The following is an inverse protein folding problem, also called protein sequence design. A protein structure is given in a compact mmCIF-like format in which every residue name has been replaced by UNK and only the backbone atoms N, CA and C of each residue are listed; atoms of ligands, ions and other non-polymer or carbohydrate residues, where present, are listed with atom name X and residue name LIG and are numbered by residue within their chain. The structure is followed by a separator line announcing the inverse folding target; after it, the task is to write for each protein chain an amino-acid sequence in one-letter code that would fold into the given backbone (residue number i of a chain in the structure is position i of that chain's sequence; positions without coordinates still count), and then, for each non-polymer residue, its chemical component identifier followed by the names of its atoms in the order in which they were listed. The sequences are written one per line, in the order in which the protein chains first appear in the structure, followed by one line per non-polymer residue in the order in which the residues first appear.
data_IF_877572022583
#
_entry.id   IF_877572022583
#
_cell.length_a   1.000
_cell.length_b   1.000
_cell.length_c   1.000
_cell.angle_alpha   90.00
_cell.angle_beta   90.00
_cell.angle_gamma   90.00
#
_symmetry.space_group_name_H-M   'P 1'
#
loop_
_entity.id
_entity.type
_entity.pdbx_description
1 polymer ?
#
# COMPACT_ATOMS: atom_id res chain seq x y z
N UNK A 1 -23.11 -24.91 32.57
CA UNK A 1 -21.47 -25.59 32.08
C UNK A 1 -21.88 -25.88 30.72
N UNK A 2 -22.38 -26.80 30.22
CA UNK A 2 -22.15 -27.34 28.83
C UNK A 2 -21.86 -26.84 27.43
N UNK A 3 -23.20 -25.53 27.41
CA UNK A 3 -23.13 -24.14 26.43
C UNK A 3 -22.18 -23.67 26.33
N UNK A 4 -21.02 -23.11 27.36
CA UNK A 4 -19.79 -22.26 27.34
C UNK A 4 -18.51 -23.20 26.85
N UNK A 5 -18.62 -24.83 26.70
CA UNK A 5 -17.64 -25.56 26.59
C UNK A 5 -18.00 -25.34 25.02
N UNK A 6 -18.65 -25.09 24.11
CA UNK A 6 -19.33 -25.32 22.53
C UNK A 6 -19.05 -23.97 22.11
N UNK A 7 -19.39 -22.90 23.10
CA UNK A 7 -19.05 -21.56 22.32
C UNK A 7 -17.59 -20.95 22.14
N UNK A 8 -17.00 -21.38 23.10
CA UNK A 8 -15.52 -20.67 23.12
C UNK A 8 -14.53 -21.22 21.66
N UNK A 9 -15.27 -22.05 21.12
CA UNK A 9 -13.85 -22.88 20.24
C UNK A 9 -14.87 -21.80 19.11
N UNK A 10 -15.44 -21.46 18.80
CA UNK A 10 -16.36 -20.87 17.75
C UNK A 10 -16.25 -19.44 17.52
N UNK A 11 -16.14 -19.09 18.76
CA UNK A 11 -15.61 -17.72 19.03
C UNK A 11 -14.27 -17.41 18.80
N UNK A 12 -13.70 -18.35 19.17
CA UNK A 12 -12.19 -18.39 18.90
C UNK A 12 -12.03 -18.33 16.91
N UNK A 13 -13.03 -19.45 16.97
CA UNK A 13 -12.82 -19.77 15.20
C UNK A 13 -12.93 -18.15 14.25
N UNK A 14 -13.53 -17.28 14.56
CA UNK A 14 -14.30 -15.91 14.56
C UNK A 14 -13.16 -15.17 14.43
N UNK A 15 -12.42 -14.90 15.73
CA UNK A 15 -11.31 -14.32 15.86
C UNK A 15 -10.12 -14.27 15.14
N UNK A 16 -10.03 -16.10 14.93
CA UNK A 16 -8.50 -16.03 14.00
C UNK A 16 -9.02 -15.91 12.62
N UNK A 17 -10.48 -15.91 12.26
CA UNK A 17 -10.39 -15.85 10.76
C UNK A 17 -11.14 -14.32 10.43
N UNK A 18 -11.55 -14.06 11.04
CA UNK A 18 -11.44 -12.15 11.41
C UNK A 18 -10.02 -11.58 10.86
N UNK A 19 -9.15 -11.74 11.90
CA UNK A 19 -7.30 -11.63 12.31
C UNK A 19 -6.83 -12.27 10.91
N UNK A 20 -6.97 -13.25 10.13
CA UNK A 20 -6.83 -14.13 9.42
C UNK A 20 -7.32 -12.75 7.86
N UNK A 21 -8.31 -12.74 7.69
CA UNK A 21 -9.23 -11.85 7.23
C UNK A 21 -8.58 -10.80 6.91
N UNK A 22 -8.20 -10.01 7.54
CA UNK A 22 -7.57 -8.79 8.13
C UNK A 22 -6.01 -9.11 7.01
N UNK A 23 -4.92 -9.84 6.63
CA UNK A 23 -4.34 -10.51 6.30
C UNK A 23 -3.31 -10.24 7.41
N UNK A 24 -3.31 -10.84 8.79
CA UNK A 24 -3.08 -10.99 9.66
C UNK A 24 -2.19 -12.05 9.66
N UNK A 25 -0.63 -12.71 10.30
CA UNK A 25 -0.68 -13.78 10.81
C UNK A 25 -1.13 -14.16 12.16
N UNK A 26 -2.49 -14.97 11.28
CA UNK A 26 -3.38 -16.09 12.77
C UNK A 26 -2.48 -17.50 12.64
N UNK A 27 -2.67 -17.81 14.10
CA UNK A 27 -2.24 -19.29 14.62
C UNK A 27 -2.84 -20.18 13.91
N UNK A 28 -2.56 -21.46 13.98
CA UNK A 28 -3.56 -22.37 13.53
C UNK A 28 -4.61 -23.08 14.52
N UNK A 29 -5.60 -23.18 14.09
CA UNK A 29 -6.98 -23.40 15.11
C UNK A 29 -6.05 -24.97 15.86
N UNK A 30 -6.50 -25.15 17.09
CA UNK A 30 -6.43 -26.47 17.31
C UNK A 30 -8.00 -27.39 16.95
N UNK A 31 -7.88 -28.62 16.83
CA UNK A 31 -9.02 -29.29 16.34
C UNK A 31 -9.30 -29.71 17.57
N UNK A 32 -10.02 -28.88 18.22
CA UNK A 32 -10.44 -29.71 19.49
C UNK A 32 -12.20 -29.38 19.88
N UNK A 33 -13.20 -30.07 20.57
CA UNK A 33 -14.19 -30.02 20.96
C UNK A 33 -15.34 -31.29 19.89
N UNK A 34 -16.57 -30.57 19.85
CA UNK A 34 -17.27 -31.63 19.20
C UNK A 34 -16.50 -31.87 17.62
N UNK A 35 -17.15 -32.80 17.23
CA UNK A 35 -16.55 -33.59 15.39
C UNK A 35 -16.93 -32.34 14.86
N UNK A 36 -18.25 -31.83 14.63
CA UNK A 36 -18.60 -30.49 13.52
C UNK A 36 -17.65 -29.51 13.98
N UNK A 37 -17.05 -28.98 14.88
CA UNK A 37 -16.38 -28.30 15.37
C UNK A 37 -14.92 -28.35 14.86
N UNK A 38 -14.08 -29.99 15.12
CA UNK A 38 -13.64 -30.45 14.70
C UNK A 38 -12.80 -30.01 13.07
N UNK A 39 -14.20 -30.29 12.61
CA UNK A 39 -13.86 -30.75 11.18
C UNK A 39 -14.05 -29.10 10.31
N UNK A 40 -14.77 -28.02 11.15
CA UNK A 40 -14.42 -26.52 11.04
C UNK A 40 -13.59 -26.17 10.80
N UNK A 41 -12.64 -26.49 12.22
CA UNK A 41 -11.44 -25.91 12.09
C UNK A 41 -10.01 -27.13 11.39
N UNK A 42 -10.53 -27.75 11.06
CA UNK A 42 -9.33 -28.15 10.16
C UNK A 42 -9.49 -27.79 8.72
N UNK A 43 -10.70 -27.80 7.98
CA UNK A 43 -11.13 -26.96 6.76
C UNK A 43 -10.69 -25.88 6.64
N UNK A 44 -11.04 -24.75 7.65
CA UNK A 44 -10.23 -23.33 8.11
C UNK A 44 -8.74 -23.65 7.70
N UNK A 45 -8.30 -24.37 8.32
CA UNK A 45 -6.88 -24.35 8.49
C UNK A 45 -6.34 -25.12 7.03
N UNK A 46 -6.47 -25.84 6.68
CA UNK A 46 -6.43 -25.87 5.23
C UNK A 46 -6.25 -24.61 4.11
N UNK A 47 -8.05 -24.26 4.31
CA UNK A 47 -8.06 -23.10 3.37
C UNK A 47 -7.05 -22.00 3.20
N UNK A 48 -6.75 -21.67 4.91
CA UNK A 48 -5.25 -20.94 5.09
C UNK A 48 -3.98 -21.20 4.31
N UNK A 49 -3.77 -22.50 4.96
CA UNK A 49 -2.93 -22.89 3.89
C UNK A 49 -3.00 -22.97 2.60
N UNK A 50 -3.91 -23.22 2.05
CA UNK A 50 -4.07 -23.03 0.52
C UNK A 50 -3.90 -21.32 0.24
N UNK A 51 -4.41 -20.69 0.73
CA UNK A 51 -4.16 -18.95 0.38
C UNK A 51 -2.94 -18.79 0.67
N UNK A 52 -2.16 -18.91 1.98
CA UNK A 52 -0.69 -18.43 2.25
C UNK A 52 0.04 -19.01 0.80
N UNK A 53 -0.23 -20.85 0.74
CA UNK A 53 0.60 -21.37 -0.82
C UNK A 53 0.44 -20.38 -2.10
N UNK A 54 -1.05 -19.83 -2.23
CA UNK A 54 -0.83 -19.38 -3.33
C UNK A 54 -0.64 -17.94 -3.38
N UNK A 55 -0.63 -17.12 -2.28
CA UNK A 55 0.52 -16.22 -2.44
C UNK A 55 1.63 -16.21 -2.48
N UNK A 56 2.09 -17.02 -1.79
CA UNK A 56 3.68 -17.66 -1.93
C UNK A 56 4.13 -17.41 -2.99
N UNK A 57 3.27 -18.46 -3.82
CA UNK A 57 3.71 -18.87 -5.15
C UNK A 57 3.31 -17.82 -6.74
N UNK A 58 2.05 -16.81 -5.81
CA UNK A 58 2.40 -15.56 -7.15
C UNK A 58 3.70 -14.71 -6.78
N UNK A 59 3.78 -14.97 -5.89
CA UNK A 59 5.08 -13.83 -5.26
C UNK A 59 6.67 -14.51 -5.64
N UNK A 60 6.71 -15.49 -5.94
CA UNK A 60 8.12 -16.12 -6.33
C UNK A 60 7.75 -16.26 -8.06
N UNK A 61 6.53 -16.47 -8.90
CA UNK A 61 6.78 -16.13 -9.77
C UNK A 61 6.90 -14.71 -10.37
N UNK A 62 6.25 -13.74 -9.40
CA UNK A 62 6.63 -12.91 -10.13
C UNK A 62 8.19 -12.18 -9.79
N UNK A 63 8.59 -12.45 -8.80
CA UNK A 63 10.18 -12.41 -8.84
C UNK A 63 11.15 -12.79 -9.76
N UNK A 64 10.32 -14.23 -10.15
CA UNK A 64 11.16 -14.98 -11.56
C UNK A 64 10.94 -14.62 -12.75
N UNK A 65 9.91 -13.72 -13.09
CA UNK A 65 9.43 -13.07 -14.38
C UNK A 65 10.27 -11.62 -14.25
N UNK A 66 10.48 -11.10 -12.68
CA UNK A 66 11.07 -9.58 -13.21
C UNK A 66 13.11 -10.11 -13.34
N UNK A 67 13.33 -10.98 -12.45
CA UNK A 67 14.45 -11.65 -12.91
C UNK A 67 14.97 -12.05 -14.30
N UNK A 68 14.11 -12.16 -15.17
CA UNK A 68 14.51 -12.90 -16.51
C UNK A 68 14.09 -11.38 -16.94
N UNK A 69 13.13 -10.48 -16.78
CA UNK A 69 13.19 -9.51 -17.73
C UNK A 69 14.31 -8.28 -17.66
N UNK A 70 15.05 -8.39 -16.18
CA UNK A 70 16.01 -7.32 -16.28
C UNK A 70 17.54 -8.13 -17.12
N UNK A 71 17.38 -9.53 -17.68
CA UNK A 71 18.38 -9.60 -18.64
C UNK A 71 18.33 -9.08 -20.02
N UNK A 72 17.27 -9.14 -20.86
CA UNK A 72 16.81 -7.99 -21.91
C UNK A 72 16.97 -6.65 -21.71
N UNK A 73 16.64 -6.06 -20.82
CA UNK A 73 16.78 -4.79 -20.35
C UNK A 73 18.41 -4.11 -20.23
N UNK A 74 19.00 -4.97 -19.43
CA UNK A 74 20.38 -4.22 -19.28
C UNK A 74 21.30 -5.01 -20.45
N UNK A 75 20.58 -6.32 -21.19
CA UNK A 75 21.56 -5.88 -22.93
C UNK A 75 21.16 -5.09 -23.49
N UNK A 76 19.85 -4.34 -23.86
CA UNK A 76 19.34 -3.05 -24.33
C UNK A 76 20.12 -1.87 -24.14
N UNK A 77 20.38 -1.59 -23.05
CA UNK A 77 20.91 -0.72 -22.31
C UNK A 77 22.64 -0.68 -22.68
N UNK A 78 23.37 -2.35 -22.93
CA UNK A 78 24.73 -2.10 -23.67
C UNK A 78 24.31 -2.03 -25.08
N UNK A 79 22.94 -2.36 -25.81
CA UNK A 79 23.22 -1.84 -27.13
C UNK A 79 23.19 -0.56 -27.51
N UNK A 80 22.15 0.10 -26.53
CA UNK A 80 22.25 2.11 -26.91
C UNK A 80 23.37 2.72 -26.62
N UNK A 81 24.12 1.93 -25.26
CA UNK A 81 25.71 2.58 -25.13
C UNK A 81 26.49 2.82 -26.09
N UNK A 82 26.19 1.98 -27.46
CA UNK A 82 26.96 1.85 -28.69
C UNK A 82 26.20 2.90 -29.79
N UNK A 83 25.30 3.41 -29.92
CA UNK A 83 24.39 4.05 -30.47
C UNK A 83 25.37 5.62 -30.80
N UNK A 84 25.62 5.81 -31.89
CA UNK A 84 26.21 7.17 -32.38
C UNK A 84 25.29 8.75 -32.25
N UNK A 85 24.33 8.09 -31.98
CA UNK A 85 23.20 9.07 -31.76
C UNK A 85 22.87 9.69 -30.82
N UNK A 86 23.55 10.77 -30.19
CA UNK A 86 23.23 11.08 -28.83
C UNK A 86 21.99 11.42 -28.20
N UNK A 87 21.05 12.16 -29.01
CA UNK A 87 19.80 12.08 -29.17
C UNK A 87 18.61 11.37 -28.94
N UNK A 88 18.84 10.08 -29.52
CA UNK A 88 18.28 9.09 -30.17
C UNK A 88 18.54 7.69 -28.61
N UNK A 89 19.81 8.08 -28.16
CA UNK A 89 20.54 7.29 -27.09
C UNK A 89 19.66 7.75 -25.68
N UNK A 90 19.64 8.99 -25.52
CA UNK A 90 18.96 9.64 -23.90
C UNK A 90 17.91 9.64 -23.96
N UNK A 91 16.97 9.13 -25.46
CA UNK A 91 15.34 8.98 -24.96
C UNK A 91 15.15 7.36 -25.13
N UNK A 92 16.43 6.51 -25.67
CA UNK A 92 15.83 5.49 -25.20
C UNK A 92 16.39 4.75 -23.72
N UNK A 93 17.71 4.92 -23.44
CA UNK A 93 18.23 5.16 -21.95
C UNK A 93 16.94 5.63 -20.80
N UNK A 94 16.62 7.05 -21.52
CA UNK A 94 15.71 6.95 -20.18
C UNK A 94 14.22 6.36 -20.43
N UNK A 95 13.90 5.41 -21.35
CA UNK A 95 12.81 4.76 -21.53
C UNK A 95 13.03 3.43 -20.94
N UNK A 96 14.30 3.06 -20.94
CA UNK A 96 14.60 1.25 -20.25
C UNK A 96 15.21 2.18 -18.57
N UNK A 97 15.19 3.02 -18.22
CA UNK A 97 15.54 3.46 -17.21
C UNK A 97 14.47 3.16 -16.16
N UNK A 98 12.93 3.92 -16.88
CA UNK A 98 11.41 3.92 -16.16
C UNK A 98 11.37 2.36 -16.29
N UNK A 99 11.05 1.78 -17.17
CA UNK A 99 11.04 0.24 -17.13
C UNK A 99 11.38 -0.49 -16.32
N UNK A 100 12.72 -0.17 -15.91
CA UNK A 100 13.79 -0.76 -15.36
C UNK A 100 13.59 -0.54 -13.15
N UNK A 101 12.95 0.83 -13.30
CA UNK A 101 12.48 1.83 -12.19
C UNK A 101 10.89 1.13 -11.42
N UNK A 102 10.14 0.92 -12.78
CA UNK A 102 8.55 -0.10 -13.00
C UNK A 102 8.70 -1.13 -12.68
N UNK A 103 9.44 -1.94 -12.92
CA UNK A 103 9.64 -3.65 -12.78
C UNK A 103 10.60 -3.45 -11.07
N UNK A 104 11.27 -2.95 -10.72
CA UNK A 104 11.79 -2.85 -9.44
C UNK A 104 10.72 -2.61 -8.08
N UNK A 105 9.72 -1.19 -8.70
CA UNK A 105 8.52 -1.12 -7.55
C UNK A 105 7.75 -2.30 -7.62
N UNK A 106 7.51 -2.50 -8.93
CA UNK A 106 6.50 -3.95 -8.96
C UNK A 106 6.91 -5.34 -8.34
N UNK A 107 8.12 -5.37 -8.35
CA UNK A 107 8.96 -6.71 -7.33
C UNK A 107 8.82 -6.22 -6.04
N UNK A 108 9.02 -5.23 -5.35
CA UNK A 108 9.30 -4.34 -4.36
C UNK A 108 7.92 -4.68 -3.59
N UNK A 109 6.78 -4.15 -4.71
CA UNK A 109 5.68 -4.20 -4.18
C UNK A 109 4.85 -5.98 -3.66
N UNK A 110 5.36 -6.62 -4.96
CA UNK A 110 4.88 -8.14 -4.50
C UNK A 110 5.65 -8.86 -3.58
N UNK A 111 6.64 -8.75 -3.27
CA UNK A 111 7.68 -9.25 -2.49
C UNK A 111 7.37 -9.35 -1.00
N UNK A 112 6.44 -8.23 -1.08
CA UNK A 112 6.42 -7.55 0.36
C UNK A 112 7.63 -7.25 1.23
N UNK A 113 7.59 -6.70 2.26
CA UNK A 113 8.74 -6.57 3.00
C UNK A 113 9.12 -7.67 3.86
N UNK A 114 10.37 -7.81 4.33
CA UNK A 114 10.72 -8.61 5.65
C UNK A 114 9.57 -8.76 6.62
N UNK A 115 9.31 -9.75 7.06
CA UNK A 115 8.59 -10.14 8.02
C UNK A 115 8.54 -9.07 9.05
N UNK A 116 7.77 -7.93 9.45
CA UNK A 116 7.84 -7.00 10.35
C UNK A 116 6.76 -7.35 11.38
N UNK A 117 7.14 -6.97 12.46
CA UNK A 117 6.39 -6.95 13.82
C UNK A 117 5.28 -6.04 13.77
N UNK A 118 4.33 -6.64 14.27
CA UNK A 118 3.36 -5.31 14.84
C UNK A 118 3.93 -4.95 16.32
N UNK A 119 3.64 -3.17 16.26
CA UNK A 119 4.12 -2.35 16.84
C UNK A 119 3.35 -1.28 17.29
N UNK A 120 3.21 -0.75 17.76
CA UNK A 120 2.52 0.87 18.49
C UNK A 120 3.45 1.68 17.79
N UNK A 121 2.63 2.60 16.82
CA UNK A 121 3.05 3.41 16.35
C UNK A 121 2.31 4.76 16.18
N UNK A 122 3.31 5.81 16.64
CA UNK A 122 2.60 7.33 16.99
C UNK A 122 2.59 7.75 15.55
N UNK A 123 1.08 8.06 14.96
CA UNK A 123 0.85 8.46 13.44
C UNK A 123 1.29 10.17 13.34
N UNK A 124 1.39 10.95 14.05
CA UNK A 124 1.66 12.30 14.30
C UNK A 124 3.39 12.31 13.78
N UNK A 125 4.00 11.46 14.77
CA UNK A 125 5.28 11.49 14.14
C UNK A 125 5.68 11.15 12.91
N UNK A 126 5.08 10.06 12.63
CA UNK A 126 5.69 9.55 11.69
C UNK A 126 4.98 10.51 10.27
N UNK A 127 3.78 11.22 9.99
CA UNK A 127 3.47 11.67 9.33
C UNK A 127 4.41 13.12 9.18
N UNK A 128 4.39 13.31 10.41
CA UNK A 128 5.38 14.98 10.41
C UNK A 128 6.90 14.50 9.89
N UNK A 129 7.66 13.38 10.04
CA UNK A 129 8.53 13.13 9.46
C UNK A 129 9.00 12.84 8.04
N UNK A 130 7.53 12.27 7.47
CA UNK A 130 7.79 12.42 5.64
C UNK A 130 7.49 13.25 5.27
N UNK A 131 6.48 14.20 6.24
CA UNK A 131 6.70 16.01 5.50
C UNK A 131 7.94 16.77 5.45
N UNK A 132 8.49 16.46 6.37
CA UNK A 132 9.94 17.08 6.49
C UNK A 132 10.82 16.53 5.76
N UNK A 133 10.89 15.14 5.54
CA UNK A 133 11.46 14.51 4.59
C UNK A 133 11.23 14.98 3.12
N UNK A 134 12.02 15.59 2.18
CA UNK A 134 12.08 16.38 1.04
C UNK A 134 11.47 17.30 0.90
N UNK A 135 11.00 18.07 2.18
CA UNK A 135 10.01 19.44 1.59
C UNK A 135 10.42 20.56 0.85
N UNK A 136 10.24 20.74 -0.40
CA UNK A 136 10.61 22.02 -1.33
C UNK A 136 9.97 23.29 -0.87
N UNK A 137 11.15 24.36 -1.01
CA UNK A 137 10.67 25.55 -0.14
C UNK A 137 9.72 26.41 -0.73
N UNK A 138 8.76 25.95 -1.84
CA UNK A 138 7.59 26.18 -2.62
C UNK A 138 6.51 25.60 -2.24
N UNK A 139 6.59 24.19 -1.25
CA UNK A 139 5.41 23.37 -0.93
C UNK A 139 4.64 24.37 0.67
N UNK A 140 3.61 24.27 0.86
CA UNK A 140 3.44 24.65 1.46
C UNK A 140 2.72 23.00 2.94
N UNK A 141 3.15 23.10 3.54
CA UNK A 141 1.99 22.00 4.29
C UNK A 141 1.58 22.15 5.45
N UNK A 142 0.18 22.40 6.25
CA UNK A 142 -0.31 22.41 7.01
C UNK A 142 -0.83 21.27 7.78
N UNK A 143 -0.26 21.36 9.32
CA UNK A 143 -0.63 19.65 9.78
C UNK A 143 -1.34 19.85 11.18
N UNK A 144 -2.69 19.35 10.88
CA UNK A 144 -3.75 19.65 12.35
C UNK A 144 -3.84 18.70 12.95
N UNK A 145 -2.92 18.52 13.89
CA UNK A 145 -3.11 17.04 14.83
C UNK A 145 -3.65 17.79 16.29
N UNK A 146 -4.63 17.19 16.89
CA UNK A 146 -5.23 17.65 17.91
C UNK A 146 -4.72 16.92 19.22
N UNK A 147 -4.66 15.59 19.29
CA UNK A 147 -4.37 14.47 20.17
C UNK A 147 -2.97 13.71 19.30
N UNK A 148 -2.29 13.04 20.60
CA UNK A 148 -1.35 12.11 19.96
C UNK A 148 -1.78 11.00 19.82
N UNK A 149 -2.08 10.58 18.37
CA UNK A 149 -2.57 9.24 18.01
C UNK A 149 -2.02 7.82 17.80
N UNK A 150 -1.83 6.80 18.58
CA UNK A 150 -1.36 5.55 18.22
C UNK A 150 -2.52 4.24 17.88
N UNK A 151 -1.30 3.90 16.48
CA UNK A 151 -2.06 2.54 16.15
C UNK A 151 -1.13 1.43 16.20
N UNK A 152 -1.90 0.10 16.08
CA UNK A 152 -1.01 -1.17 16.15
C UNK A 152 -0.61 -1.48 14.59
N UNK A 153 0.39 -1.60 14.24
CA UNK A 153 0.81 -2.10 12.75
C UNK A 153 2.18 -2.05 12.40
N UNK A 154 2.17 -2.69 11.68
CA UNK A 154 3.65 -2.65 10.83
C UNK A 154 4.14 -1.52 10.52
N UNK A 155 5.31 -0.83 10.90
CA UNK A 155 5.76 0.56 10.87
C UNK A 155 6.27 1.07 9.94
N UNK A 156 7.08 -0.27 8.83
CA UNK A 156 7.36 0.43 7.12
C UNK A 156 6.50 0.29 6.51
N UNK A 157 5.83 -0.15 6.19
CA UNK A 157 5.02 -0.61 5.95
C UNK A 157 3.84 0.18 5.90
N UNK A 158 3.36 0.96 7.03
CA UNK A 158 2.35 2.15 7.49
C UNK A 158 3.42 3.50 6.64
N UNK A 159 4.01 3.22 7.41
CA UNK A 159 5.21 4.80 6.60
C UNK A 159 5.42 4.49 4.57
N UNK A 160 5.65 3.78 4.01
CA UNK A 160 5.27 3.55 2.99
C UNK A 160 4.09 4.27 2.32
N UNK A 161 3.03 3.56 3.05
CA UNK A 161 1.45 4.06 2.27
C UNK A 161 1.24 5.37 2.53
N UNK A 162 1.74 6.10 3.73
CA UNK A 162 1.39 7.36 4.01
C UNK A 162 2.52 8.57 2.73
N UNK A 163 3.36 7.47 2.69
CA UNK A 163 5.31 8.12 1.98
C UNK A 163 4.57 8.31 0.50
N UNK A 164 3.75 7.48 -0.24
CA UNK A 164 3.55 7.20 -1.33
C UNK A 164 2.02 7.86 -1.79
N UNK A 165 1.17 8.49 -0.88
CA UNK A 165 -0.07 9.47 -0.84
C UNK A 165 0.78 10.84 -0.66
N UNK A 166 1.23 11.32 -0.27
CA UNK A 166 1.74 12.21 0.41
C UNK A 166 2.84 12.69 -0.67
N UNK A 167 3.85 12.02 -1.32
CA UNK A 167 4.61 11.81 -2.29
C UNK A 167 3.44 12.15 -3.41
N UNK A 168 2.78 11.36 -3.75
CA UNK A 168 1.70 11.90 -4.73
C UNK A 168 1.13 13.16 -4.58
N UNK A 169 0.28 13.90 -3.60
CA UNK A 169 0.08 14.74 -3.46
C UNK A 169 1.41 16.39 -3.53
N UNK A 170 2.39 15.98 -2.86
CA UNK A 170 3.44 17.02 -3.18
C UNK A 170 3.96 16.81 -4.43
N UNK A 171 3.93 16.08 -5.66
CA UNK A 171 4.20 15.93 -7.00
C UNK A 171 3.36 17.10 -7.79
N UNK A 172 1.73 16.99 -7.61
CA UNK A 172 0.80 17.44 -7.94
C UNK A 172 0.06 18.86 -7.77
N UNK A 173 0.89 19.31 -6.62
CA UNK A 173 0.22 20.12 -5.83
C UNK A 173 1.13 21.21 -5.29
N UNK A 174 0.84 22.88 -4.64
CA UNK A 174 2.04 23.30 -4.23
C UNK A 174 1.43 23.56 -2.43
N UNK A 175 0.36 23.21 -2.06
CA UNK A 175 -0.71 23.67 -0.94
C UNK A 175 -1.03 22.02 0.03
N UNK A 176 -0.77 21.49 0.65
CA UNK A 176 -1.18 20.41 1.60
C UNK A 176 -1.64 20.56 2.60
N UNK A 177 -2.99 19.96 3.01
CA UNK A 177 -3.42 20.02 4.30
C UNK A 177 -4.12 19.06 5.17
N UNK A 178 -3.29 18.65 5.99
CA UNK A 178 -3.61 17.47 6.48
C UNK A 178 -3.97 17.37 8.04
N UNK A 179 -5.34 16.25 8.22
CA UNK A 179 -5.66 16.93 9.94
C UNK A 179 -5.49 15.04 9.93
N UNK A 180 -5.52 15.01 11.46
CA UNK A 180 -5.56 13.90 12.07
C UNK A 180 -6.84 14.09 13.56
N UNK A 181 -7.84 12.94 13.29
CA UNK A 181 -8.69 13.01 14.25
C UNK A 181 -9.48 11.66 14.69
N UNK A 182 -9.90 11.16 15.50
CA UNK A 182 -10.24 10.00 16.26
C UNK A 182 -11.81 10.08 15.67
N UNK A 183 -12.37 9.20 15.48
CA UNK A 183 -14.01 8.79 14.94
C UNK A 183 -14.07 7.56 15.38
N UNK A 184 -14.85 7.22 16.46
CA UNK A 184 -15.45 5.94 17.37
C UNK A 184 -13.78 5.25 17.63
N UNK A 185 -13.78 4.28 17.12
CA UNK A 185 -12.13 3.09 16.89
C UNK A 185 -11.19 3.44 16.22
N UNK A 186 -12.03 3.93 15.43
CA UNK A 186 -10.61 4.32 13.86
C UNK A 186 -10.19 5.98 14.34
N UNK A 187 -9.03 5.38 13.49
CA UNK A 187 -8.16 7.08 13.01
C UNK A 187 -8.93 7.25 11.73
N UNK A 188 -9.11 8.49 11.54
CA UNK A 188 -9.50 9.34 10.30
C UNK A 188 -8.11 10.55 9.92
N UNK A 189 -7.74 9.79 8.62
CA UNK A 189 -6.46 11.06 8.31
C UNK A 189 -6.89 11.22 7.32
N UNK A 190 -6.98 12.63 6.94
CA UNK A 190 -7.54 13.46 6.01
C UNK A 190 -6.55 14.12 5.27
N UNK A 191 -6.00 13.92 3.63
CA UNK A 191 -4.73 14.29 3.23
C UNK A 191 -5.54 15.58 2.32
N UNK A 192 -6.13 16.50 2.38
CA UNK A 192 -6.24 17.58 0.67
C UNK A 192 -5.32 18.59 0.35
N UNK A 193 -5.09 18.05 -1.13
CA UNK A 193 -4.06 18.91 -1.92
C UNK A 193 -5.27 20.00 -3.01
N UNK A 194 -4.11 21.13 -2.86
CA UNK A 194 -4.51 21.87 -4.18
C UNK A 194 -4.23 21.68 -5.67
N UNK A 195 -4.09 20.10 -5.80
CA UNK A 195 -3.54 19.82 -7.32
C UNK A 195 -5.09 20.08 -8.50
N UNK A 196 -4.41 19.31 -9.83
CA UNK A 196 -5.69 19.40 -10.55
C UNK A 196 -6.60 18.46 -10.12
N UNK A 197 -6.41 17.57 -9.18
CA UNK A 197 -7.85 16.50 -8.88
C UNK A 197 -7.79 15.16 -9.43
N UNK A 198 -8.74 14.30 -9.39
CA UNK A 198 -8.83 13.25 -10.41
C UNK A 198 -10.89 13.34 -10.73
N UNK A 199 -10.38 13.15 -11.93
CA UNK A 199 -12.08 13.53 -12.88
C UNK A 199 -13.13 12.12 -11.70
N UNK A 200 -13.94 12.38 -11.56
CA UNK A 200 -15.15 11.49 -10.29
C UNK A 200 -15.49 9.98 -10.85
N UNK A 201 -15.61 9.66 -12.01
CA UNK A 201 -15.26 8.19 -13.15
C UNK A 201 -14.21 7.90 -12.50
N UNK A 202 -13.36 8.35 -12.77
CA UNK A 202 -11.74 7.70 -12.23
C UNK A 202 -11.13 7.43 -11.01
N UNK A 203 -11.59 7.71 -10.21
CA UNK A 203 -11.49 7.84 -8.71
C UNK A 203 -11.44 6.49 -7.72
N UNK A 204 -11.73 5.34 -8.31
CA UNK A 204 -11.57 3.93 -8.49
C UNK A 204 -10.50 3.23 -9.20
N UNK A 205 -10.74 3.67 -10.68
CA UNK A 205 -9.58 3.44 -11.49
C UNK A 205 -8.11 4.02 -10.94
N UNK A 206 -7.80 4.91 -10.65
CA UNK A 206 -6.26 5.05 -10.12
C UNK A 206 -5.69 4.22 -8.70
N UNK A 207 -6.66 3.24 -8.32
CA UNK A 207 -6.07 2.30 -7.21
C UNK A 207 -6.05 0.71 -8.43
N UNK A 208 -6.01 0.77 -9.73
CA UNK A 208 -5.73 -0.16 -10.23
C UNK A 208 -4.42 0.38 -10.60
N UNK A 209 -3.16 -1.04 -10.40
CA UNK A 209 -2.15 -0.96 -11.18
C UNK A 209 -1.39 -0.78 -12.30
N UNK A 210 -0.10 0.19 -11.92
CA UNK A 210 -0.29 0.98 -13.48
C UNK A 210 -1.28 2.14 -14.13
N UNK A 211 -2.53 2.23 -13.41
CA UNK A 211 -3.37 3.21 -14.30
C UNK A 211 -2.68 4.76 -13.88
N UNK A 212 -2.84 5.64 -14.42
CA UNK A 212 -2.34 6.78 -14.85
C UNK A 212 -3.64 7.41 -15.48
N UNK A 213 -3.68 8.82 -15.37
CA UNK A 213 -4.51 10.11 -15.76
C UNK A 213 -3.87 10.21 -17.33
N UNK A 214 -3.13 10.78 -16.86
CA UNK A 214 -2.22 11.31 -18.38
C UNK A 214 -0.71 10.61 -18.57
N UNK A 215 -1.14 9.33 -19.76
CA UNK A 215 0.12 8.66 -20.25
C UNK A 215 2.20 9.32 -20.06
N UNK A 216 1.12 10.83 -21.36
CA UNK A 216 2.23 11.47 -21.56
C UNK A 216 2.68 12.44 -20.75
N UNK A 217 2.19 12.84 -19.92
CA UNK A 217 3.29 14.23 -18.16
C UNK A 217 3.76 12.85 -17.65
N UNK A 218 3.68 11.74 -17.33
CA UNK A 218 4.44 10.56 -16.28
C UNK A 218 5.93 9.92 -16.97
N UNK A 219 6.10 10.54 -18.58
CA UNK A 219 7.22 9.77 -18.97
C UNK A 219 8.16 10.93 -18.72
N UNK A 220 7.73 12.13 -18.11
CA UNK A 220 8.70 13.41 -17.80
C UNK A 220 8.72 13.27 -16.01
N UNK A 221 8.37 12.14 -15.24
CA UNK A 221 7.97 12.68 -13.39
C UNK A 221 8.65 11.11 -13.25
N UNK A 222 8.55 9.64 -13.90
CA UNK A 222 9.10 8.68 -13.62
C UNK A 222 8.11 8.11 -12.34
N UNK A 223 6.84 7.79 -12.92
CA UNK A 223 5.71 7.69 -11.72
C UNK A 223 5.61 6.02 -12.24
N UNK A 224 5.73 4.87 -11.70
CA UNK A 224 4.84 3.58 -11.59
C UNK A 224 3.82 3.51 -11.61
N UNK A 225 2.39 3.90 -11.76
CA UNK A 225 1.25 4.12 -11.44
C UNK A 225 1.04 3.48 -10.24
N UNK A 226 2.32 3.31 -9.32
CA UNK A 226 1.68 1.80 -8.29
C UNK A 226 1.54 2.57 -6.70
N UNK A 227 1.31 3.77 -6.67
CA UNK A 227 1.97 4.31 -4.89
C UNK A 227 0.55 3.80 -4.52
N UNK A 228 -0.60 4.28 -5.32
CA UNK A 228 -2.43 4.60 -4.91
C UNK A 228 -2.03 3.03 -4.20
N UNK A 229 -1.89 2.17 -5.67
CA UNK A 229 -2.50 0.72 -5.08
C UNK A 229 -1.62 0.41 -4.58
N UNK A 230 -0.65 0.43 -3.82
CA UNK A 230 0.37 -0.04 -2.98
C UNK A 230 -0.26 0.50 -1.30
N UNK A 231 -0.26 2.10 -1.47
CA UNK A 231 -1.02 2.43 -0.05
C UNK A 231 -2.33 1.31 0.57
N UNK A 232 -3.42 1.43 -0.52
CA UNK A 232 -4.89 1.10 -0.47
C UNK A 232 -4.07 -0.12 0.04
N UNK A 233 -3.77 -1.39 -0.28
CA UNK A 233 -3.30 -2.33 -0.14
C UNK A 233 -2.84 -2.74 1.09
N UNK A 234 -1.96 -1.65 1.81
CA UNK A 234 -1.15 -1.96 3.11
C UNK A 234 -2.33 -1.26 4.25
N UNK A 235 -2.91 0.05 3.48
CA UNK A 235 -4.25 0.21 4.67
C UNK A 235 -5.24 -1.27 4.70
N UNK A 236 -5.58 -1.72 3.47
CA UNK A 236 -6.02 -2.77 3.97
C UNK A 236 -5.72 -3.52 4.81
N UNK A 237 -4.72 -4.31 4.45
CA UNK A 237 -3.88 -5.35 5.30
C UNK A 237 -4.11 -5.22 7.06
N UNK A 238 -4.21 -3.68 7.31
CA UNK A 238 -3.87 -3.21 8.47
C UNK A 238 -5.77 -3.01 9.09
N UNK A 239 -6.60 -3.35 8.25
CA UNK A 239 -7.95 -3.55 8.79
C UNK A 239 -8.65 -2.05 8.19
N UNK A 240 -7.92 -1.52 7.36
CA UNK A 240 -8.38 0.29 7.51
C UNK A 240 -8.92 0.26 5.56
N UNK A 241 -9.41 1.07 5.00
CA UNK A 241 -9.78 1.86 4.09
C UNK A 241 -9.20 3.20 3.08
N UNK A 242 -8.72 3.44 2.18
CA UNK A 242 -8.79 4.73 1.37
C UNK A 242 -9.95 4.86 0.73
N UNK A 243 -10.43 6.56 0.21
CA UNK A 243 -11.49 6.89 -0.41
C UNK A 243 -10.97 8.06 -0.69
N UNK A 244 -11.10 8.42 -2.22
CA UNK A 244 -10.50 9.65 -3.04
C UNK A 244 -12.07 10.55 -2.99
N UNK A 245 -11.88 11.40 -2.85
CA UNK A 245 -12.45 12.71 -3.19
C UNK A 245 -12.35 13.96 -3.47
N UNK A 246 -13.52 15.13 -4.25
CA UNK A 246 -12.62 16.21 -4.28
C UNK A 246 -12.61 17.12 -3.53
N UNK A 247 -10.97 17.45 -3.31
CA UNK A 247 -10.90 18.65 -1.91
C UNK A 247 -11.29 20.01 -1.94
N UNK A 248 -11.58 20.70 -0.76
CA UNK A 248 -12.15 21.93 -0.31
C UNK A 248 -11.16 22.78 -1.56
N UNK A 249 -10.14 22.64 -0.94
CA UNK A 249 -8.70 23.81 -1.70
C UNK A 249 -8.33 23.33 -3.03
N UNK A 250 -9.21 22.95 -3.80
CA UNK A 250 -9.08 22.60 -4.99
C UNK A 250 -9.01 21.18 -5.79
N UNK A 251 -8.25 20.65 -5.16
CA UNK A 251 -7.46 19.31 -5.94
C UNK A 251 -8.05 18.39 -5.64
N UNK A 252 -7.59 17.18 -4.56
CA UNK A 252 -7.50 15.18 -4.24
C UNK A 252 -7.86 15.60 -2.85
N UNK A 253 -8.73 15.12 -2.40
CA UNK A 253 -8.61 15.04 -0.31
C UNK A 253 -8.48 13.34 -0.81
N UNK A 254 -7.23 12.38 0.24
CA UNK A 254 -7.60 11.12 0.07
C UNK A 254 -7.59 10.89 1.83
N UNK A 255 -8.63 10.48 1.83
CA UNK A 255 -9.53 10.29 3.34
C UNK A 255 -9.14 8.88 3.71
N UNK A 256 -7.69 8.50 4.58
CA UNK A 256 -7.58 7.22 5.19
C UNK A 256 -8.54 7.08 6.75
N UNK A 257 -9.16 5.44 6.63
CA UNK A 257 -9.61 5.17 7.37
C UNK A 257 -8.78 4.18 8.12
N UNK A 258 -8.22 3.90 9.46
CA UNK A 258 -7.46 3.13 10.10
C UNK A 258 -7.63 2.42 11.64
N UNK A 259 -8.20 1.43 12.23
CA UNK A 259 -8.43 1.09 13.46
C UNK A 259 -7.07 1.95 13.96
N UNK A 260 -7.59 2.05 15.51
CA UNK A 260 -6.73 2.09 16.92
C UNK A 260 -6.16 0.76 17.35
#
# INVERSE_FOLDING_TARGET
FFMNKQIRPLKRLAIIAETFGRGLDAPQLKSTGATEIRQTANAFNQMRTRIKRFLKQRTDMLAGVSHDLRTPLTRMKLQISLMKNENEKKELENDINEMTAMLNSYVNFVKGETPETIENINLNNLITNICKSNSSPELKITENFNNKIVTSGRPLQIKRAFQNIIDNSKRYSTEIDIKITIKEENCLIIISDNGPGIPEKQLEDVFKPFFTLDPSRNKLKGESGLGLTIARDIIRAHGGDIKLSKSKIGGLETTINLPL
#
